data_IF_021945380373
#
_entry.id   IF_021945380373
#
_cell.length_a   1.000
_cell.length_b   1.000
_cell.length_c   1.000
_cell.angle_alpha   90.00
_cell.angle_beta   90.00
_cell.angle_gamma   90.00
#
_symmetry.space_group_name_H-M   'P 1'
#
loop_
_entity.id
_entity.type
_entity.pdbx_description
1 polymer ?
#
# COMPACT_ATOMS: atom_id res chain seq x y z
N UNK A 1 59.30 3.89 9.98
CA UNK A 1 59.37 5.28 9.74
C UNK A 1 59.21 6.28 8.79
N UNK A 2 58.05 6.21 8.26
CA UNK A 2 57.33 6.79 7.33
C UNK A 2 56.57 8.00 7.23
N UNK A 3 55.99 8.19 8.11
CA UNK A 3 54.91 9.04 8.16
C UNK A 3 55.29 10.59 8.62
N UNK A 4 56.21 10.37 9.14
CA UNK A 4 56.74 12.24 9.36
C UNK A 4 57.15 13.29 7.84
N UNK A 5 57.60 12.13 7.03
CA UNK A 5 58.41 12.83 5.63
C UNK A 5 56.91 13.02 4.99
N UNK A 6 55.97 12.53 5.15
CA UNK A 6 54.97 13.05 4.03
C UNK A 6 53.97 14.41 4.42
N UNK A 7 53.70 14.46 6.05
CA UNK A 7 53.27 15.22 6.31
C UNK A 7 53.74 17.00 6.67
N UNK A 8 55.26 16.75 6.34
CA UNK A 8 55.89 17.55 6.35
C UNK A 8 55.97 18.17 4.83
N UNK A 9 56.11 17.38 3.69
CA UNK A 9 56.00 18.18 2.27
C UNK A 9 54.41 18.30 2.29
N UNK A 10 53.60 18.36 2.45
CA UNK A 10 52.60 19.08 2.04
C UNK A 10 52.54 19.57 3.06
N UNK A 11 53.01 20.68 4.39
CA UNK A 11 52.76 21.80 4.94
C UNK A 11 53.62 22.73 4.03
N UNK A 12 54.96 22.17 3.34
CA UNK A 12 55.33 23.06 2.76
C UNK A 12 55.04 23.87 1.20
N UNK A 13 54.12 22.70 1.05
CA UNK A 13 53.22 23.16 -0.61
C UNK A 13 52.06 23.86 -0.42
N UNK A 14 51.81 23.92 0.96
CA UNK A 14 50.28 24.84 1.30
C UNK A 14 51.55 26.39 1.17
N UNK A 15 52.50 27.04 1.24
CA UNK A 15 52.82 28.32 1.70
C UNK A 15 53.23 29.23 0.11
N UNK A 16 53.20 28.40 -0.73
CA UNK A 16 53.57 29.19 -1.81
C UNK A 16 52.37 29.58 -2.82
N UNK A 17 51.18 28.98 -2.64
CA UNK A 17 50.06 29.47 -3.48
C UNK A 17 49.15 30.57 -3.51
N UNK A 18 49.63 31.72 -4.29
CA UNK A 18 48.97 32.53 -4.37
C UNK A 18 48.17 33.34 -3.45
N UNK A 19 48.80 34.15 -3.44
CA UNK A 19 47.87 36.01 -3.10
C UNK A 19 47.16 36.46 -4.15
N UNK A 20 45.76 35.72 -4.30
CA UNK A 20 44.51 36.56 -4.75
C UNK A 20 44.17 37.26 -3.57
N UNK A 21 44.19 38.56 -3.82
CA UNK A 21 42.95 39.22 -2.71
C UNK A 21 41.68 39.29 -3.18
N UNK A 22 40.69 38.20 -2.83
CA UNK A 22 39.27 38.21 -2.44
C UNK A 22 40.07 39.74 -1.17
N UNK A 23 39.15 40.88 -1.72
CA UNK A 23 39.14 42.16 -0.95
C UNK A 23 38.21 41.56 0.14
N UNK A 24 38.23 42.36 1.46
CA UNK A 24 37.23 42.07 2.59
C UNK A 24 36.24 41.62 2.26
N UNK A 25 35.43 42.76 1.52
CA UNK A 25 34.15 42.84 0.78
C UNK A 25 33.24 41.65 -0.09
N UNK A 26 34.21 40.61 -0.94
CA UNK A 26 33.59 39.46 -1.35
C UNK A 26 33.74 38.27 0.13
N UNK A 27 34.11 38.19 0.75
CA UNK A 27 34.17 37.00 2.31
C UNK A 27 32.97 37.33 2.99
N UNK A 28 32.95 39.22 3.01
CA UNK A 28 32.04 39.28 3.81
C UNK A 28 30.22 39.22 3.39
N UNK A 29 30.35 39.49 2.04
CA UNK A 29 29.24 39.30 0.90
C UNK A 29 29.00 37.41 1.19
N UNK A 30 29.63 36.46 0.89
CA UNK A 30 29.52 35.02 0.99
C UNK A 30 28.74 34.56 2.10
N UNK A 31 29.69 35.42 3.34
CA UNK A 31 29.64 35.14 4.65
C UNK A 31 27.49 35.78 4.86
N UNK A 32 27.38 36.46 4.44
CA UNK A 32 25.91 37.01 4.50
C UNK A 32 25.31 36.07 3.59
N UNK A 33 25.55 35.70 2.73
CA UNK A 33 24.75 34.61 1.64
C UNK A 33 24.41 33.50 2.24
N UNK A 34 25.88 33.23 2.84
CA UNK A 34 25.60 31.29 3.50
C UNK A 34 24.73 31.91 4.90
N UNK A 35 24.56 32.64 5.41
CA UNK A 35 23.53 32.87 6.60
C UNK A 35 22.36 32.90 6.14
N UNK A 36 21.99 33.96 4.85
CA UNK A 36 20.77 34.02 4.51
C UNK A 36 19.80 32.51 3.69
N UNK A 37 21.11 31.62 3.57
CA UNK A 37 20.81 30.07 2.99
C UNK A 37 20.73 29.40 4.37
N UNK A 38 21.23 29.63 5.63
CA UNK A 38 21.00 28.89 7.04
C UNK A 38 19.59 29.63 7.09
N UNK A 39 19.15 30.58 6.91
CA UNK A 39 17.86 31.02 7.46
C UNK A 39 16.73 30.50 6.83
N UNK A 40 17.15 30.10 5.62
CA UNK A 40 16.12 29.81 4.45
C UNK A 40 15.87 28.05 4.66
N UNK A 41 16.87 27.26 5.25
CA UNK A 41 17.34 26.02 5.51
C UNK A 41 16.16 25.97 6.94
N UNK A 42 16.60 26.77 7.97
CA UNK A 42 15.94 27.00 8.86
C UNK A 42 14.24 27.12 8.93
N UNK A 43 13.86 27.84 7.99
CA UNK A 43 12.41 27.98 7.68
C UNK A 43 11.94 26.92 6.89
N UNK A 44 12.61 25.88 6.56
CA UNK A 44 11.70 24.89 5.46
C UNK A 44 11.99 23.98 6.70
N UNK A 45 13.02 23.81 7.82
CA UNK A 45 12.68 22.52 8.60
C UNK A 45 11.39 22.93 9.81
N UNK A 46 11.43 24.16 9.81
CA UNK A 46 10.11 24.59 10.80
C UNK A 46 8.93 24.02 10.11
N UNK A 47 8.78 23.93 8.54
CA UNK A 47 7.47 23.77 8.10
C UNK A 47 7.50 22.56 7.68
N UNK A 48 8.42 21.81 7.56
CA UNK A 48 8.32 19.98 7.77
C UNK A 48 7.68 19.27 9.32
N UNK A 49 8.54 20.20 10.16
CA UNK A 49 7.94 19.93 11.64
C UNK A 49 6.48 20.12 12.03
N UNK A 50 5.87 21.30 11.56
CA UNK A 50 4.11 21.55 11.90
C UNK A 50 3.80 20.44 10.40
N UNK A 51 4.28 20.05 9.56
CA UNK A 51 3.77 19.24 8.44
C UNK A 51 3.74 17.81 9.27
N UNK A 52 4.79 17.42 9.91
CA UNK A 52 4.30 16.56 11.00
C UNK A 52 3.61 16.28 11.96
N UNK A 53 3.81 17.53 12.37
CA UNK A 53 2.66 17.33 13.60
C UNK A 53 1.12 18.02 13.01
N UNK A 54 0.65 17.98 12.06
CA UNK A 54 -0.24 18.19 11.28
C UNK A 54 -0.64 16.53 11.27
N UNK A 55 0.33 15.79 10.41
CA UNK A 55 -0.37 14.00 10.38
C UNK A 55 -0.40 13.16 11.54
N UNK A 56 0.10 14.34 12.90
CA UNK A 56 -0.08 13.37 14.13
C UNK A 56 -1.40 13.55 14.55
N UNK A 57 -1.96 15.07 14.41
CA UNK A 57 -2.89 15.16 14.84
C UNK A 57 -4.19 14.70 13.73
N UNK A 58 -4.26 14.68 12.56
CA UNK A 58 -4.67 13.80 11.85
C UNK A 58 -5.11 11.80 12.39
N UNK A 59 -3.85 11.41 12.69
CA UNK A 59 -3.81 10.22 12.94
C UNK A 59 -4.56 9.93 14.58
N UNK A 60 -4.32 10.66 14.90
CA UNK A 60 -4.98 11.15 16.56
C UNK A 60 -6.54 10.81 16.62
N UNK A 61 -7.07 11.48 15.48
CA UNK A 61 -8.52 11.01 15.28
C UNK A 61 -8.94 9.88 14.98
N UNK A 62 -8.15 9.52 14.12
CA UNK A 62 -8.30 7.95 13.36
C UNK A 62 -8.73 6.74 14.15
N UNK A 63 -7.79 7.43 15.65
CA UNK A 63 -7.75 6.31 16.99
C UNK A 63 -8.81 5.86 17.63
N UNK A 64 -9.51 7.37 17.64
CA UNK A 64 -10.85 7.93 18.38
C UNK A 64 -11.98 7.07 17.70
N UNK A 65 -12.18 7.44 16.47
CA UNK A 65 -13.14 6.62 15.63
C UNK A 65 -12.78 4.65 15.57
N UNK A 66 -11.91 4.45 16.08
CA UNK A 66 -11.44 2.94 15.85
C UNK A 66 -11.52 2.69 17.51
N UNK A 67 -11.57 3.32 18.33
CA UNK A 67 -11.65 3.02 20.19
C UNK A 67 -13.29 3.41 20.61
N UNK A 68 -14.13 2.38 19.84
CA UNK A 68 -15.30 2.57 20.41
C UNK A 68 -15.12 1.18 21.44
N UNK A 69 -15.13 1.43 23.14
CA UNK A 69 -15.48 0.26 23.87
C UNK A 69 -15.70 -0.97 23.31
N UNK A 70 -14.97 -1.90 23.53
CA UNK A 70 -15.58 -3.27 22.81
C UNK A 70 -16.77 -4.18 23.18
N UNK A 71 -18.10 -2.98 23.96
CA UNK A 71 -18.75 -4.18 24.76
C UNK A 71 -19.87 -3.28 23.85
N UNK A 72 -20.07 -3.09 22.64
CA UNK A 72 -21.37 -2.27 22.17
C UNK A 72 -21.41 -2.78 20.76
N UNK A 73 -19.87 -3.92 20.60
CA UNK A 73 -20.11 -4.76 18.81
C UNK A 73 -20.90 -6.03 18.94
N UNK A 74 -21.81 -6.40 19.90
CA UNK A 74 -22.15 -7.73 20.31
C UNK A 74 -23.17 -8.27 19.55
N UNK A 75 -23.31 -6.87 18.50
CA UNK A 75 -24.58 -6.83 17.54
C UNK A 75 -24.58 -6.90 15.90
N UNK A 76 -23.23 -6.49 15.75
CA UNK A 76 -22.88 -6.21 14.11
C UNK A 76 -22.65 -7.94 14.07
N UNK A 77 -23.44 -8.36 12.72
CA UNK A 77 -22.61 -9.55 11.88
C UNK A 77 -21.46 -9.16 11.73
N UNK A 78 -20.88 -10.05 12.13
CA UNK A 78 -19.35 -10.70 11.64
C UNK A 78 -18.85 -9.98 10.51
N UNK A 79 -17.02 -9.50 10.54
CA UNK A 79 -16.71 -9.08 9.14
C UNK A 79 -17.24 -9.69 8.07
N UNK A 80 -17.48 -9.87 6.98
CA UNK A 80 -17.78 -10.66 5.91
C UNK A 80 -16.50 -10.44 5.38
N UNK A 81 -15.60 -11.12 5.69
CA UNK A 81 -14.60 -11.30 4.76
C UNK A 81 -14.57 -11.44 3.76
N UNK A 82 -14.72 -10.57 2.49
CA UNK A 82 -14.94 -10.66 0.76
C UNK A 82 -13.63 -11.49 1.04
N UNK A 83 -14.13 -12.60 1.26
CA UNK A 83 -12.85 -13.69 0.40
C UNK A 83 -13.18 -14.29 -0.95
N UNK A 84 -11.98 -13.40 -1.71
CA UNK A 84 -11.55 -13.75 -2.99
C UNK A 84 -11.42 -15.21 -2.96
N UNK A 85 -12.56 -15.91 -4.10
CA UNK A 85 -12.16 -17.03 -4.75
C UNK A 85 -10.83 -17.49 -5.39
N UNK A 86 -10.33 -18.10 -5.12
CA UNK A 86 -9.09 -18.91 -6.03
C UNK A 86 -9.89 -19.65 -7.36
N UNK A 87 -9.41 -19.55 -8.30
CA UNK A 87 -9.91 -20.22 -9.76
C UNK A 87 -10.11 -21.70 -9.36
N UNK A 88 -9.29 -22.31 -9.02
CA UNK A 88 -9.90 -23.89 -8.26
C UNK A 88 -11.59 -23.34 -7.81
N UNK A 89 -11.67 -23.03 -6.80
CA UNK A 89 -12.52 -22.51 -5.92
C UNK A 89 -14.05 -21.95 -7.02
N UNK A 90 -13.53 -21.62 -7.95
CA UNK A 90 -14.51 -21.12 -8.58
C UNK A 90 -15.08 -22.46 -9.77
N UNK A 91 -14.19 -22.88 -10.17
CA UNK A 91 -14.45 -24.23 -10.71
C UNK A 91 -15.20 -25.19 -10.01
N UNK A 92 -14.85 -25.36 -8.79
CA UNK A 92 -15.21 -26.82 -7.95
C UNK A 92 -16.82 -26.39 -7.96
N UNK A 93 -17.06 -24.42 -7.28
CA UNK A 93 -18.70 -24.14 -6.85
C UNK A 93 -19.02 -24.27 -8.28
N UNK A 94 -18.82 -24.18 -9.60
CA UNK A 94 -19.57 -24.19 -10.65
C UNK A 94 -19.64 -25.42 -10.99
N UNK A 95 -18.97 -26.55 -10.68
CA UNK A 95 -19.10 -28.02 -10.47
C UNK A 95 -20.27 -28.35 -9.68
N UNK A 96 -19.80 -28.00 -8.25
CA UNK A 96 -21.01 -28.27 -7.65
C UNK A 96 -22.43 -27.57 -7.59
N UNK A 97 -22.43 -26.42 -8.80
CA UNK A 97 -23.69 -26.15 -8.96
C UNK A 97 -23.92 -26.77 -10.39
N UNK A 98 -22.94 -27.44 -11.13
CA UNK A 98 -23.94 -28.29 -12.51
C UNK A 98 -23.72 -27.28 -13.70
N UNK A 99 -22.96 -26.27 -13.57
CA UNK A 99 -23.09 -25.37 -14.96
C UNK A 99 -21.43 -25.91 -15.74
N UNK A 100 -20.28 -27.06 -14.35
CA UNK A 100 -18.66 -26.89 -15.30
C UNK A 100 -18.73 -28.33 -14.91
N UNK A 101 -18.25 -28.66 -16.54
CA UNK A 101 -17.82 -30.68 -16.83
C UNK A 101 -16.50 -30.48 -16.66
N UNK A 102 -15.72 -29.30 -16.69
CA UNK A 102 -14.11 -29.46 -16.91
C UNK A 102 -13.27 -29.69 -15.72
N UNK A 103 -12.13 -29.82 -16.00
CA UNK A 103 -10.61 -29.88 -14.94
C UNK A 103 -10.82 -28.66 -13.93
N UNK A 104 -11.13 -29.07 -12.67
CA UNK A 104 -10.70 -28.04 -11.88
C UNK A 104 -9.21 -27.64 -11.35
N UNK A 105 -8.26 -27.50 -12.91
CA UNK A 105 -6.95 -26.94 -12.40
C UNK A 105 -6.46 -25.43 -12.34
N UNK A 106 -7.66 -24.49 -11.53
CA UNK A 106 -7.30 -23.23 -11.11
C UNK A 106 -7.15 -22.17 -12.35
N UNK A 107 -7.62 -22.55 -13.87
CA UNK A 107 -7.27 -21.90 -14.89
C UNK A 107 -8.48 -21.23 -15.16
N UNK A 108 -8.82 -20.36 -15.88
CA UNK A 108 -10.41 -19.47 -15.47
C UNK A 108 -9.74 -19.32 -17.50
N UNK A 109 -10.34 -20.93 -18.04
CA UNK A 109 -10.01 -20.90 -19.56
C UNK A 109 -11.51 -20.24 -20.32
N UNK A 110 -11.72 -20.73 -21.27
CA UNK A 110 -13.01 -19.76 -22.28
C UNK A 110 -14.44 -21.26 -21.69
N UNK A 111 -13.55 -22.37 -21.63
CA UNK A 111 -14.99 -23.11 -20.78
C UNK A 111 -15.71 -22.78 -19.18
N UNK A 112 -14.21 -22.40 -18.63
CA UNK A 112 -15.14 -21.85 -17.45
C UNK A 112 -15.82 -20.67 -17.08
N UNK A 113 -15.48 -19.48 -18.18
CA UNK A 113 -16.39 -18.37 -18.75
C UNK A 113 -17.96 -19.21 -19.33
N UNK A 114 -17.95 -19.95 -20.63
CA UNK A 114 -19.06 -20.36 -20.67
C UNK A 114 -19.43 -20.74 -18.98
N UNK A 115 -19.22 -21.78 -18.50
CA UNK A 115 -19.91 -21.87 -17.03
C UNK A 115 -20.24 -20.67 -16.34
N UNK A 116 -19.33 -19.43 -16.42
CA UNK A 116 -19.74 -18.43 -15.05
C UNK A 116 -20.79 -17.70 -15.55
N UNK A 117 -20.91 -17.73 -17.26
CA UNK A 117 -22.41 -16.94 -17.79
C UNK A 117 -23.68 -17.69 -17.37
N UNK A 118 -23.43 -18.97 -17.63
CA UNK A 118 -24.50 -20.16 -17.78
C UNK A 118 -25.18 -20.10 -15.99
N UNK A 119 -23.81 -20.07 -15.16
CA UNK A 119 -24.51 -19.78 -13.47
C UNK A 119 -24.93 -18.24 -13.37
N UNK A 120 -24.93 -17.48 -13.77
CA UNK A 120 -24.99 -16.14 -13.82
C UNK A 120 -26.28 -16.14 -14.34
N UNK A 121 -26.65 -16.55 -15.21
CA UNK A 121 -28.10 -16.54 -16.01
C UNK A 121 -29.16 -17.32 -15.40
N UNK A 122 -29.43 -18.51 -14.82
CA UNK A 122 -29.16 -19.51 -13.85
C UNK A 122 -29.99 -18.40 -12.13
N UNK A 123 -28.76 -17.65 -11.95
CA UNK A 123 -29.10 -16.84 -10.53
C UNK A 123 -29.35 -15.76 -10.79
N UNK A 124 -29.87 -15.36 -12.15
CA UNK A 124 -30.06 -13.89 -12.74
C UNK A 124 -29.43 -13.07 -12.42
N UNK A 125 -28.10 -12.95 -12.46
CA UNK A 125 -27.01 -12.22 -12.58
C UNK A 125 -26.45 -11.67 -13.90
N UNK A 126 -25.92 -10.79 -14.04
CA UNK A 126 -25.29 -9.95 -15.17
C UNK A 126 -24.70 -11.19 -16.03
N UNK A 127 -25.07 -11.78 -17.02
CA UNK A 127 -24.07 -13.01 -17.96
C UNK A 127 -22.94 -12.43 -18.26
N UNK A 128 -21.90 -11.60 -17.38
CA UNK A 128 -21.02 -11.23 -18.29
C UNK A 128 -19.89 -11.89 -18.62
N UNK A 129 -20.00 -13.31 -17.84
CA UNK A 129 -18.68 -14.31 -17.57
C UNK A 129 -17.28 -13.72 -16.75
N UNK A 130 -17.66 -12.51 -15.80
CA UNK A 130 -16.96 -12.37 -14.88
C UNK A 130 -17.27 -12.94 -13.46
N UNK A 131 -16.69 -13.36 -12.75
CA UNK A 131 -16.50 -13.58 -11.08
C UNK A 131 -16.19 -12.27 -10.56
N UNK A 132 -17.29 -11.17 -10.99
CA UNK A 132 -17.17 -10.19 -9.57
C UNK A 132 -17.97 -10.34 -8.78
N UNK A 133 -17.82 -9.57 -7.58
CA UNK A 133 -18.14 -9.49 -6.10
C UNK A 133 -19.44 -10.28 -6.17
N UNK A 134 -20.71 -9.81 -6.80
CA UNK A 134 -22.09 -10.50 -6.85
C UNK A 134 -22.17 -11.93 -6.82
N UNK A 135 -21.24 -12.78 -7.96
CA UNK A 135 -20.89 -13.93 -8.45
C UNK A 135 -20.20 -14.67 -7.14
N UNK A 136 -19.03 -14.18 -7.03
CA UNK A 136 -18.19 -14.71 -5.52
C UNK A 136 -19.02 -15.28 -4.68
N UNK A 137 -19.69 -14.17 -4.35
CA UNK A 137 -20.71 -14.28 -3.34
C UNK A 137 -21.82 -15.41 -2.80
N UNK A 138 -22.37 -15.45 -4.60
CA UNK A 138 -23.22 -16.96 -5.06
C UNK A 138 -22.55 -18.30 -5.12
N UNK A 139 -20.96 -18.20 -5.91
CA UNK A 139 -20.45 -19.26 -5.59
C UNK A 139 -19.97 -19.59 -3.88
N UNK A 140 -20.15 -18.65 -2.97
CA UNK A 140 -19.36 -19.19 -1.66
C UNK A 140 -20.25 -19.82 -1.10
N UNK A 141 -21.96 -19.76 -1.52
CA UNK A 141 -22.80 -21.10 -1.19
C UNK A 141 -22.47 -22.58 -1.27
N UNK A 142 -21.68 -22.63 -2.23
CA UNK A 142 -21.87 -23.93 -2.96
C UNK A 142 -20.65 -24.62 -2.41
N UNK A 143 -19.44 -23.68 -1.91
CA UNK A 143 -18.10 -23.99 -1.21
C UNK A 143 -18.04 -24.29 0.32
N UNK A 144 -18.65 -24.04 1.22
CA UNK A 144 -19.32 -23.97 2.75
C UNK A 144 -19.78 -25.10 2.71
N UNK A 145 -19.73 -26.22 3.75
CA UNK A 145 -20.50 -27.73 4.05
C UNK A 145 -21.90 -26.48 5.10
N UNK A 146 -21.35 -25.75 5.41
CA UNK A 146 -22.85 -25.57 6.75
C UNK A 146 -24.53 -24.94 5.40
N UNK A 147 -23.80 -24.80 4.36
CA UNK A 147 -24.88 -24.07 3.27
C UNK A 147 -26.24 -25.42 2.03
N UNK A 148 -25.36 -26.25 2.55
CA UNK A 148 -25.87 -27.92 2.42
C UNK A 148 -27.02 -28.00 3.20
N UNK A 149 -27.50 -27.92 4.09
CA UNK A 149 -28.68 -27.77 5.08
C UNK A 149 -29.82 -26.90 4.36
N UNK A 150 -31.10 -27.77 3.61
CA UNK A 150 -32.27 -27.15 2.91
C UNK A 150 -32.79 -26.02 3.49
N UNK A 151 -32.84 -25.24 2.99
CA UNK A 151 -33.62 -24.20 2.88
C UNK A 151 -34.85 -24.66 2.54
N UNK A 152 -35.88 -25.38 2.82
CA UNK A 152 -37.49 -25.97 2.70
C UNK A 152 -37.65 -27.09 3.78
N UNK A 153 -39.20 -26.74 3.91
CA UNK A 153 -40.14 -25.90 3.69
C UNK A 153 -40.87 -25.43 5.01
#
# INVERSE_FOLDING_TARGET
MNSLTVVGVVTAMLALAGCATLGPQDQNQLRAQVGGLQSQVAALNSQVDELRARQQALEGRAWDRGARPAAAVASAPAPTTHRVLTGREIQLALQRAGDYQGPVDGKLGPQTRVAIKLFQSTHQLTPDGVAGAKTMQALQTYLTPESSAPAAP
#
